data_IF_815950608217
#
_entry.id   IF_815950608217
#
_cell.length_a   1.000
_cell.length_b   1.000
_cell.length_c   1.000
_cell.angle_alpha   90.00
_cell.angle_beta   90.00
_cell.angle_gamma   90.00
#
_symmetry.space_group_name_H-M   'P 1'
#
loop_
_entity.id
_entity.type
_entity.pdbx_description
1 polymer ?
#
# COMPACT_ATOMS: atom_id res chain seq x y z
N UNK A 1 -10.10 6.82 -15.53
CA UNK A 1 -8.84 7.98 -15.59
C UNK A 1 -9.07 8.74 -14.14
N UNK A 2 -8.39 8.81 -14.06
CA UNK A 2 -7.93 9.86 -12.80
C UNK A 2 -8.55 9.07 -11.59
N UNK A 3 -8.26 8.07 -11.46
CA UNK A 3 -9.28 7.38 -9.68
C UNK A 3 -8.95 5.81 -10.09
N UNK A 4 -9.61 5.18 -9.05
CA UNK A 4 -9.79 3.76 -9.23
C UNK A 4 -10.62 2.91 -10.48
N UNK A 5 -10.08 2.27 -10.96
CA UNK A 5 -10.76 1.37 -12.10
C UNK A 5 -12.29 1.26 -11.57
N UNK A 6 -13.61 1.13 -12.35
CA UNK A 6 -14.83 0.98 -12.29
C UNK A 6 -15.28 -0.38 -11.27
N UNK A 7 -14.02 -1.98 -11.97
CA UNK A 7 -14.61 -2.75 -11.48
C UNK A 7 -14.09 -2.84 -9.37
N UNK A 8 -12.83 -1.89 -9.23
CA UNK A 8 -12.48 -1.91 -8.23
C UNK A 8 -12.95 -0.70 -7.32
N UNK A 9 -14.13 0.62 -7.60
CA UNK A 9 -15.10 0.93 -7.25
C UNK A 9 -16.30 0.19 -6.78
N UNK A 10 -16.69 -0.50 -7.25
CA UNK A 10 -17.90 -1.75 -7.24
C UNK A 10 -17.17 -2.53 -6.70
N UNK A 11 -16.17 -3.04 -6.17
CA UNK A 11 -15.92 -4.22 -5.42
C UNK A 11 -15.31 -2.87 -3.73
N UNK A 12 -15.19 -1.47 -3.47
CA UNK A 12 -15.63 -0.95 -2.35
C UNK A 12 -16.70 -0.14 -2.55
N UNK A 13 -17.88 -0.15 -3.31
CA UNK A 13 -19.38 0.16 -2.71
C UNK A 13 -19.67 -1.05 -2.42
N UNK A 14 -19.32 -2.34 -2.48
CA UNK A 14 -19.80 -4.15 -2.26
C UNK A 14 -19.24 -3.77 -0.32
N UNK A 15 -18.50 -3.43 -0.24
CA UNK A 15 -18.03 -3.41 1.26
C UNK A 15 -18.82 -2.64 2.55
N UNK A 16 -20.04 -2.19 1.66
CA UNK A 16 -20.77 -1.42 2.73
C UNK A 16 -21.17 -2.24 3.95
N UNK A 17 -21.58 -3.21 4.03
CA UNK A 17 -21.77 -4.38 5.25
C UNK A 17 -20.87 -4.46 6.20
N UNK A 18 -19.55 -4.51 5.44
CA UNK A 18 -18.05 -4.59 6.37
C UNK A 18 -17.50 -3.34 7.03
N UNK A 19 -18.23 -2.13 6.56
CA UNK A 19 -17.90 -0.80 7.35
C UNK A 19 -18.86 -0.54 8.08
N UNK A 20 -20.28 -0.72 7.82
CA UNK A 20 -21.25 -0.51 8.83
C UNK A 20 -21.01 -1.11 10.50
N UNK A 21 -20.71 -2.62 9.85
CA UNK A 21 -20.09 -3.65 11.49
C UNK A 21 -18.21 -2.96 11.42
N UNK A 22 -17.89 -1.98 11.20
CA UNK A 22 -16.11 -2.15 11.42
C UNK A 22 -15.45 -3.37 11.27
N UNK A 23 -15.41 -4.50 10.64
CA UNK A 23 -14.93 -5.45 10.57
C UNK A 23 -13.43 -5.42 10.16
N UNK A 24 -13.26 -4.57 9.57
CA UNK A 24 -11.92 -4.12 9.01
C UNK A 24 -11.37 -3.10 9.80
N UNK A 25 -11.97 -2.65 11.13
CA UNK A 25 -10.52 -1.83 12.06
C UNK A 25 -9.68 -2.51 12.84
N UNK A 26 -8.61 -1.47 12.66
CA UNK A 26 -7.22 -1.77 12.69
C UNK A 26 -6.73 -3.10 11.93
N UNK A 27 -6.85 -3.28 11.22
CA UNK A 27 -6.37 -3.94 10.31
C UNK A 27 -5.32 -2.80 8.87
N UNK A 28 -4.61 -3.49 9.05
CA UNK A 28 -3.12 -3.28 7.35
C UNK A 28 -4.07 -2.77 6.14
N UNK A 29 -3.76 -1.80 5.57
CA UNK A 29 -4.44 -1.26 4.39
C UNK A 29 -2.98 -0.83 3.54
N UNK A 30 -2.32 -0.83 2.47
CA UNK A 30 -2.04 -0.20 1.45
C UNK A 30 -2.20 0.04 0.69
N UNK A 31 -1.83 1.14 -0.31
CA UNK A 31 -2.23 1.25 -1.86
C UNK A 31 -0.81 1.07 -2.84
N UNK A 32 -1.54 0.68 -4.00
CA UNK A 32 -0.13 0.59 -5.10
C UNK A 32 -1.33 0.79 -6.32
N UNK A 33 -0.68 2.16 -7.37
CA UNK A 33 -1.64 2.10 -8.51
C UNK A 33 -0.36 1.94 -10.02
N UNK A 34 -0.59 1.98 -11.14
CA UNK A 34 -0.07 1.68 -12.50
C UNK A 34 -0.48 2.98 -13.64
N UNK A 35 0.04 3.58 -14.47
CA UNK A 35 -0.16 4.27 -15.11
C UNK A 35 0.94 4.54 -16.34
N UNK A 36 0.39 4.67 -17.53
CA UNK A 36 1.38 4.75 -18.77
C UNK A 36 2.20 6.19 -18.98
N UNK A 37 1.95 7.47 -17.84
CA UNK A 37 2.23 8.09 -18.08
C UNK A 37 3.30 8.12 -16.57
N UNK A 38 4.05 9.48 -15.95
CA UNK A 38 5.02 9.60 -15.17
C UNK A 38 3.87 9.72 -14.03
N UNK A 39 3.11 10.98 -14.21
CA UNK A 39 2.08 11.53 -12.92
C UNK A 39 0.97 10.82 -13.10
N UNK A 40 0.15 10.63 -14.45
CA UNK A 40 -1.16 9.59 -14.60
C UNK A 40 -1.73 9.70 -13.31
N UNK A 41 -2.00 11.06 -12.30
CA UNK A 41 -2.86 11.52 -11.55
C UNK A 41 -3.03 9.91 -10.52
N UNK A 42 -1.89 9.60 -10.68
CA UNK A 42 -1.50 8.38 -9.51
C UNK A 42 -1.90 8.50 -8.22
N UNK A 43 -1.53 9.96 -7.91
CA UNK A 43 -1.81 10.48 -6.40
C UNK A 43 -3.02 10.24 -5.86
N UNK A 44 -4.37 11.21 -6.98
CA UNK A 44 -5.44 10.78 -6.94
C UNK A 44 -6.20 9.58 -6.75
N UNK A 45 -5.81 8.57 -7.19
CA UNK A 45 -5.76 7.23 -6.86
C UNK A 45 -5.90 6.40 -5.77
N UNK A 46 -4.59 7.23 -5.07
CA UNK A 46 -3.88 6.21 -4.13
C UNK A 46 -4.86 7.01 -2.69
N UNK A 47 -4.74 8.54 -3.26
CA UNK A 47 -6.18 9.58 -1.87
C UNK A 47 -7.20 8.37 -1.87
N UNK A 48 -7.67 7.87 -3.36
CA UNK A 48 -9.15 7.39 -2.75
C UNK A 48 -9.43 6.16 -2.37
N UNK A 49 -8.22 5.36 -2.67
CA UNK A 49 -7.75 4.38 -1.66
C UNK A 49 -7.44 4.10 -0.03
N UNK A 50 -6.96 5.34 0.45
CA UNK A 50 -6.84 6.12 1.56
C UNK A 50 -7.99 6.12 2.42
N UNK A 51 -8.71 7.11 1.53
CA UNK A 51 -10.04 7.63 1.76
C UNK A 51 -10.69 5.88 2.62
N UNK A 52 -10.83 5.15 1.48
CA UNK A 52 -11.68 4.38 2.02
C UNK A 52 -11.31 3.67 3.35
N UNK A 53 -9.91 3.16 3.01
CA UNK A 53 -8.97 2.39 4.11
C UNK A 53 -9.33 3.34 5.62
N UNK A 54 -9.23 4.60 5.69
CA UNK A 54 -9.82 5.14 6.54
C UNK A 54 -11.15 5.19 7.23
N UNK A 55 -12.59 5.50 6.48
CA UNK A 55 -13.73 5.06 6.45
C UNK A 55 -14.06 3.36 7.13
N UNK A 56 -12.96 2.52 6.93
CA UNK A 56 -13.26 1.10 7.32
C UNK A 56 -12.50 1.18 8.71
N UNK A 57 -11.27 2.21 8.92
CA UNK A 57 -11.18 2.29 10.50
C UNK A 57 -9.97 1.53 10.36
N UNK A 58 -9.00 1.16 9.23
CA UNK A 58 -8.22 0.62 8.96
C UNK A 58 -6.55 1.71 9.27
N UNK A 59 -5.41 0.98 8.93
CA UNK A 59 -4.08 1.48 9.51
C UNK A 59 -3.36 1.57 8.30
N UNK A 60 -3.00 2.66 7.95
CA UNK A 60 -2.32 2.83 6.34
C UNK A 60 -0.83 2.49 6.40
N UNK A 61 -0.68 1.85 5.54
CA UNK A 61 1.15 1.50 5.00
C UNK A 61 1.08 2.71 4.56
N UNK A 62 2.04 3.39 4.40
CA UNK A 62 2.91 4.25 3.52
C UNK A 62 3.83 3.94 2.85
N UNK A 63 4.80 4.56 1.23
CA UNK A 63 5.90 3.88 1.33
C UNK A 63 7.29 4.77 1.85
N UNK A 64 7.96 3.62 2.71
CA UNK A 64 9.27 4.51 3.33
C UNK A 64 10.47 4.62 2.66
N UNK A 65 10.32 4.02 1.37
CA UNK A 65 11.93 3.59 0.15
C UNK A 65 11.98 5.09 0.02
N UNK A 66 12.89 5.24 0.35
CA UNK A 66 13.75 6.80 -0.26
C UNK A 66 14.20 6.71 -1.51
N UNK A 67 14.37 7.81 -2.23
CA UNK A 67 14.54 7.91 -4.07
C UNK A 67 16.06 7.34 -3.82
N UNK A 68 16.21 6.10 -4.68
CA UNK A 68 17.76 5.85 -4.81
C UNK A 68 18.64 7.22 -5.74
N UNK A 69 17.52 7.87 -6.79
CA UNK A 69 18.74 8.59 -7.36
C UNK A 69 19.84 9.55 -6.66
N UNK A 70 19.25 9.95 -5.51
CA UNK A 70 19.70 10.48 -4.61
C UNK A 70 21.63 10.28 -4.31
N UNK A 71 21.21 8.61 -4.28
CA UNK A 71 22.79 7.60 -4.54
C UNK A 71 23.54 7.83 -5.52
N UNK A 72 23.34 8.41 -6.99
CA UNK A 72 22.97 7.98 -7.83
C UNK A 72 23.27 6.69 -8.75
N UNK A 73 22.15 5.93 -8.60
CA UNK A 73 21.69 4.81 -8.85
C UNK A 73 20.40 5.50 -10.37
N UNK A 74 20.74 5.07 -11.50
CA UNK A 74 20.03 5.47 -12.92
C UNK A 74 18.67 5.06 -13.02
N UNK A 75 18.27 6.34 -13.23
CA UNK A 75 16.56 6.71 -12.84
C UNK A 75 15.84 5.32 -13.01
N UNK A 76 15.86 4.64 -14.10
CA UNK A 76 14.94 3.21 -14.41
C UNK A 76 15.33 2.11 -13.31
N UNK A 77 16.77 1.84 -13.05
CA UNK A 77 17.16 1.16 -11.91
C UNK A 77 17.03 1.47 -10.41
N UNK A 78 16.49 2.61 -9.90
CA UNK A 78 16.19 3.25 -8.69
C UNK A 78 15.02 2.99 -7.99
N UNK A 79 15.38 2.48 -6.86
CA UNK A 79 13.73 2.23 -6.20
C UNK A 79 13.34 3.74 -6.09
N UNK A 80 11.99 3.57 -5.85
CA UNK A 80 10.91 4.77 -5.69
C UNK A 80 11.33 5.76 -7.01
N UNK A 81 11.64 5.58 -7.85
CA UNK A 81 11.97 6.66 -8.76
C UNK A 81 11.22 7.45 -9.05
N UNK A 82 10.01 7.61 -8.72
CA UNK A 82 8.91 8.34 -8.96
C UNK A 82 8.29 9.41 -8.08
N UNK A 83 9.05 8.85 -6.42
CA UNK A 83 9.13 9.70 -5.63
C UNK A 83 7.71 9.73 -4.78
N UNK A 84 7.27 8.65 -4.47
CA UNK A 84 5.65 8.12 -3.86
C UNK A 84 6.04 8.02 -2.35
N UNK A 85 5.38 8.85 -1.66
CA UNK A 85 5.20 8.34 -0.12
C UNK A 85 4.07 7.89 0.47
N UNK A 86 2.99 7.82 -0.89
CA UNK A 86 1.32 7.84 0.06
C UNK A 86 0.96 6.15 -0.09
N UNK A 87 2.07 5.57 -1.48
CA UNK A 87 1.67 4.39 -1.49
C UNK A 87 3.15 4.04 -2.95
N UNK A 88 2.59 3.00 -3.17
CA UNK A 88 3.37 2.38 -4.56
C UNK A 88 2.89 3.42 -5.89
N UNK A 89 3.74 3.88 -6.47
CA UNK A 89 3.43 4.07 -7.72
C UNK A 89 4.22 3.25 -8.56
N UNK A 90 3.97 2.85 -10.00
CA UNK A 90 4.55 2.66 -10.98
C UNK A 90 3.94 2.95 -12.39
N UNK A 91 5.23 3.16 -13.67
CA UNK A 91 4.98 3.20 -14.87
C UNK A 91 5.49 2.49 -15.23
N UNK A 92 3.76 1.56 -15.93
CA UNK A 92 3.49 1.15 -17.35
C UNK A 92 4.35 1.29 -19.29
N UNK A 93 4.98 0.71 -19.26
CA UNK A 93 5.32 0.91 -20.77
C UNK A 93 3.95 0.29 -21.81
N UNK A 94 4.08 0.04 -23.17
CA UNK A 94 3.17 0.01 -23.97
C UNK A 94 3.50 -1.24 -24.69
N UNK A 95 4.76 -1.89 -23.84
CA UNK A 95 5.41 -3.24 -24.63
C UNK A 95 4.94 -4.55 -24.36
N UNK A 96 5.21 -5.73 -24.41
CA UNK A 96 5.09 -7.09 -23.55
C UNK A 96 4.83 -7.01 -22.19
N UNK A 97 3.58 -7.69 -21.48
CA UNK A 97 3.34 -7.66 -20.79
C UNK A 97 5.04 -7.83 -19.42
N UNK A 98 5.91 -8.78 -19.57
CA UNK A 98 6.59 -9.03 -19.01
C UNK A 98 7.98 -8.08 -19.47
N UNK A 99 7.69 -6.92 -19.83
CA UNK A 99 8.77 -5.45 -20.55
C UNK A 99 8.23 -4.67 -19.87
N UNK A 100 6.89 -4.78 -19.09
CA UNK A 100 5.79 -3.08 -18.71
C UNK A 100 6.57 -2.51 -18.11
N UNK A 101 7.62 -3.07 -17.10
CA UNK A 101 8.27 -2.14 -15.75
C UNK A 101 9.69 -2.60 -16.01
N UNK A 102 10.17 -0.80 -15.68
CA UNK A 102 11.47 -0.68 -15.44
C UNK A 102 12.80 -1.71 -13.90
N UNK A 103 13.30 -2.22 -14.03
CA UNK A 103 13.83 -2.59 -13.10
C UNK A 103 13.29 -1.80 -11.15
N UNK A 104 13.48 -0.81 -11.51
CA UNK A 104 13.17 0.05 -10.18
C UNK A 104 12.29 -0.07 -9.85
N UNK A 105 10.84 0.08 -10.75
CA UNK A 105 9.43 -0.01 -10.14
C UNK A 105 9.26 -1.52 -9.79
N UNK A 106 9.99 -2.59 -10.37
CA UNK A 106 9.87 -3.63 -9.92
C UNK A 106 10.44 -3.72 -8.62
N UNK A 107 11.53 -3.40 -8.30
CA UNK A 107 12.57 -3.32 -6.97
C UNK A 107 11.59 -2.65 -5.80
N UNK A 108 11.04 -1.69 -6.17
CA UNK A 108 10.28 -0.96 -5.55
C UNK A 108 9.12 -1.38 -4.73
N UNK A 109 8.53 -2.08 -5.62
CA UNK A 109 7.53 -3.38 -5.65
C UNK A 109 7.53 -4.12 -4.36
N UNK A 110 8.99 -4.79 -4.51
CA UNK A 110 9.55 -5.63 -3.41
C UNK A 110 9.43 -5.20 -2.21
N UNK A 111 10.04 -4.11 -2.27
CA UNK A 111 10.52 -3.58 -1.09
C UNK A 111 9.50 -3.26 -0.25
N UNK A 112 8.57 -2.55 -1.12
CA UNK A 112 7.12 -2.01 -0.35
C UNK A 112 6.26 -2.68 0.35
N UNK A 113 6.55 -4.59 -0.48
CA UNK A 113 5.75 -5.87 0.14
C UNK A 113 6.46 -6.06 1.29
N UNK A 114 7.65 -6.04 0.98
CA UNK A 114 8.68 -6.70 2.48
C UNK A 114 8.17 -5.98 3.50
N UNK A 115 8.46 -4.18 3.26
CA UNK A 115 7.47 -3.35 4.42
C UNK A 115 6.55 -3.42 4.94
N UNK A 116 5.33 -3.84 4.30
CA UNK A 116 4.13 -4.35 4.76
C UNK A 116 4.01 -5.22 5.68
N UNK A 117 4.76 -6.20 5.24
CA UNK A 117 4.69 -7.78 5.61
C UNK A 117 5.07 -7.46 7.47
N UNK A 118 6.44 -7.03 7.14
CA UNK A 118 6.97 -6.87 8.46
C UNK A 118 6.53 -5.65 9.75
N UNK A 119 5.82 -5.24 9.00
CA UNK A 119 4.75 -3.85 9.89
C UNK A 119 3.52 -4.83 10.19
N UNK A 120 2.92 -5.44 9.30
CA UNK A 120 2.14 -6.40 9.89
C UNK A 120 2.44 -7.14 10.95
N UNK A 121 3.91 -7.75 11.18
CA UNK A 121 4.27 -8.84 12.24
C UNK A 121 4.68 -8.19 13.39
N UNK A 122 5.28 -6.89 13.38
CA UNK A 122 5.21 -6.17 14.47
C UNK A 122 3.85 -5.78 15.45
N UNK A 123 3.03 -5.55 14.47
CA UNK A 123 1.87 -4.86 14.88
C UNK A 123 1.11 -6.42 15.29
N UNK A 124 1.68 -7.42 14.91
CA UNK A 124 0.51 -8.40 15.24
C UNK A 124 1.50 -9.27 16.64
N UNK A 125 2.96 -9.19 16.81
CA UNK A 125 3.69 -9.23 17.63
C UNK A 125 2.92 -8.45 19.62
N UNK A 126 2.61 -7.68 18.58
CA UNK A 126 2.32 -6.40 20.39
C UNK A 126 0.98 -7.21 20.96
N UNK A 127 0.11 -7.14 19.63
CA UNK A 127 -1.08 -7.74 20.41
C UNK A 127 -1.03 -9.11 20.86
N UNK A 128 -0.26 -10.32 20.48
CA UNK A 128 -0.61 -11.43 21.17
C UNK A 128 0.86 -11.17 22.69
N UNK A 129 1.35 -10.28 22.79
CA UNK A 129 1.50 -9.72 24.38
C UNK A 129 0.58 -8.99 25.10
N UNK A 130 -0.32 -8.47 24.93
CA UNK A 130 -1.03 -8.03 25.29
C UNK A 130 -2.14 -8.82 25.87
N UNK A 131 -2.98 -9.38 24.89
CA UNK A 131 -3.58 -10.45 24.98
C UNK A 131 -3.06 -11.84 26.52
N UNK A 132 -1.88 -12.05 26.46
CA UNK A 132 -1.51 -13.26 27.22
C UNK A 132 -1.34 -12.25 28.98
N UNK A 133 -0.72 -11.21 28.43
CA UNK A 133 -0.90 -10.25 30.20
C UNK A 133 -2.40 -10.15 30.54
N UNK A 134 -3.23 -9.78 29.54
CA UNK A 134 -4.73 -9.57 30.20
C UNK A 134 -5.47 -11.04 30.60
N UNK A 135 -4.80 -12.66 30.40
CA UNK A 135 -5.46 -13.65 30.63
C UNK A 135 -4.62 -14.14 31.92
N UNK A 136 -3.77 -13.75 32.60
CA UNK A 136 -3.13 -14.04 33.47
C UNK A 136 -3.88 -12.90 35.14
N UNK A 137 -4.17 -12.03 34.89
CA UNK A 137 -4.67 -10.78 35.76
C UNK A 137 -6.22 -11.79 36.23
N UNK A 138 -6.96 -12.46 35.39
CA UNK A 138 -8.32 -12.87 35.42
C UNK A 138 -8.02 -14.39 36.60
N UNK A 139 -7.21 -14.90 36.06
CA UNK A 139 -7.11 -16.57 37.18
C UNK A 139 -6.59 -16.30 38.40
N UNK A 140 -6.28 -15.14 39.23
CA UNK A 140 -5.65 -14.63 40.77
C UNK A 140 -6.54 -14.51 41.54
#
# INVERSE_FOLDING_TARGET
LGGVSGPFKTFMDATGRLWKTQQLKNKLAAGFTVSSLPAGDKQSTLMSMWVFAMQHGMVWVGNPILPEQHAGVPYDEAANRLGSWSGLMAQAGHGAAADAFVPGDTKTARMFGQHFAETLQRLGGVGGAAARQTGEEVAA
#
